data_IF_896016237561
#
_entry.id   IF_896016237561
#
_cell.length_a   1.000
_cell.length_b   1.000
_cell.length_c   1.000
_cell.angle_alpha   90.00
_cell.angle_beta   90.00
_cell.angle_gamma   90.00
#
_symmetry.space_group_name_H-M   'P 1'
#
loop_
_entity.id
_entity.type
_entity.pdbx_description
1 polymer ?
#
# COMPACT_ATOMS: atom_id res chain seq x y z
N UNK A 1 -8.70 13.00 45.61
CA UNK A 1 -8.72 13.41 44.50
C UNK A 1 -8.05 12.51 43.58
N UNK A 2 -8.82 12.12 42.63
CA UNK A 2 -8.77 10.46 41.38
C UNK A 2 -7.90 11.17 40.77
N UNK A 3 -6.69 10.52 40.75
CA UNK A 3 -5.80 10.48 39.39
C UNK A 3 -6.38 10.13 38.46
N UNK A 4 -6.71 11.35 37.55
CA UNK A 4 -6.66 10.73 35.75
C UNK A 4 -5.96 10.17 35.55
N UNK A 5 -6.53 8.62 35.65
CA UNK A 5 -5.99 7.54 34.95
C UNK A 5 -5.70 8.14 33.56
N UNK A 6 -4.45 7.98 32.89
CA UNK A 6 -4.55 8.75 31.58
C UNK A 6 -5.15 7.41 30.60
N UNK A 7 -6.48 7.36 30.52
CA UNK A 7 -7.33 6.54 29.53
C UNK A 7 -6.37 5.36 28.60
N UNK A 8 -5.92 3.81 29.13
CA UNK A 8 -5.15 3.59 27.74
C UNK A 8 -5.94 3.61 26.63
N UNK A 9 -5.45 4.49 25.81
CA UNK A 9 -5.97 4.29 24.07
C UNK A 9 -5.93 2.84 23.28
N UNK A 10 -6.41 2.26 22.76
CA UNK A 10 -6.06 1.51 21.63
C UNK A 10 -5.16 1.87 20.79
N UNK A 11 -3.99 1.12 20.03
CA UNK A 11 -2.97 1.75 18.77
C UNK A 11 -3.68 2.26 17.62
N UNK A 12 -4.18 3.68 17.64
CA UNK A 12 -4.97 4.04 16.69
C UNK A 12 -4.86 3.75 15.16
N UNK A 13 -3.44 3.72 14.63
CA UNK A 13 -2.94 3.00 13.31
C UNK A 13 -3.35 1.45 13.24
N UNK A 14 -3.78 0.38 14.39
CA UNK A 14 -4.70 -0.19 14.65
C UNK A 14 -6.03 -0.16 14.07
N UNK A 15 -7.12 0.65 14.75
CA UNK A 15 -8.32 0.63 14.28
C UNK A 15 -8.20 1.69 12.90
N UNK A 16 -7.58 2.51 12.32
CA UNK A 16 -7.44 2.68 11.35
C UNK A 16 -7.05 2.05 9.97
N UNK A 17 -6.23 0.70 9.93
CA UNK A 17 -6.07 -0.26 9.23
C UNK A 17 -7.43 -1.06 9.40
N UNK A 18 -7.96 -1.43 10.32
CA UNK A 18 -9.13 -2.13 10.65
C UNK A 18 -10.65 -2.08 9.75
N UNK A 19 -10.47 -0.27 9.74
CA UNK A 19 -11.51 0.33 9.13
C UNK A 19 -11.45 0.32 7.58
N UNK A 20 -10.10 0.53 7.19
CA UNK A 20 -9.93 0.06 5.60
C UNK A 20 -10.27 -0.52 4.70
N UNK A 21 -10.38 -2.17 5.87
CA UNK A 21 -10.88 -3.09 5.10
C UNK A 21 -12.22 -3.54 5.25
N UNK A 22 -12.50 -3.45 6.46
CA UNK A 22 -14.09 -3.30 6.66
C UNK A 22 -14.95 -2.26 6.23
N UNK A 23 -16.33 -2.95 6.19
CA UNK A 23 -17.81 -2.34 5.36
C UNK A 23 -17.64 -0.73 6.11
N UNK A 24 -18.24 0.05 6.01
CA UNK A 24 -18.70 1.31 7.07
C UNK A 24 -19.49 0.67 8.15
N UNK A 25 -20.61 -0.18 7.88
CA UNK A 25 -21.35 -0.25 8.91
C UNK A 25 -20.87 -1.43 9.42
N UNK A 26 -19.94 -2.20 9.48
CA UNK A 26 -19.65 -2.99 10.20
C UNK A 26 -18.12 -2.63 10.88
N UNK A 27 -17.23 -1.55 10.83
CA UNK A 27 -16.15 -1.31 11.22
C UNK A 27 -16.37 -0.68 12.67
N UNK A 28 -17.40 0.45 12.77
CA UNK A 28 -17.88 0.97 14.31
C UNK A 28 -18.31 -0.77 15.01
N UNK A 29 -18.88 -1.71 14.81
CA UNK A 29 -18.97 -3.20 15.64
C UNK A 29 -17.76 -3.53 16.33
N UNK A 30 -16.59 -3.67 15.02
CA UNK A 30 -15.56 -4.38 15.41
C UNK A 30 -14.82 -3.77 15.93
N UNK A 31 -14.60 -2.61 15.72
CA UNK A 31 -13.62 -1.59 16.70
C UNK A 31 -14.25 -1.15 18.09
N UNK A 32 -15.87 -1.50 18.43
CA UNK A 32 -16.01 -1.68 19.54
C UNK A 32 -15.98 -2.78 20.21
N UNK A 33 -15.91 -4.19 19.82
CA UNK A 33 -15.94 -5.15 20.84
C UNK A 33 -14.08 -5.40 20.62
N UNK A 34 -13.57 -4.72 20.18
CA UNK A 34 -12.02 -4.80 20.01
C UNK A 34 -11.19 -3.96 21.52
N UNK A 35 -12.11 -2.69 21.32
CA UNK A 35 -12.15 -1.97 22.37
C UNK A 35 -12.59 -1.92 23.67
N UNK A 36 -13.71 -2.84 23.81
CA UNK A 36 -14.31 -3.28 25.28
C UNK A 36 -13.17 -4.46 25.63
N UNK A 37 -12.39 -5.33 24.74
CA UNK A 37 -11.62 -6.25 24.95
C UNK A 37 -10.35 -6.43 25.59
N UNK A 38 -10.06 -4.62 25.06
CA UNK A 38 -8.35 -4.41 25.11
C UNK A 38 -8.89 -3.75 26.67
N UNK A 39 -9.80 -3.09 26.95
CA UNK A 39 -9.69 -2.42 28.13
C UNK A 39 -9.73 -3.54 29.49
N UNK A 40 -10.58 -4.53 28.86
CA UNK A 40 -10.13 -5.76 29.65
C UNK A 40 -9.08 -6.27 29.85
N UNK A 41 -8.21 -6.46 28.52
CA UNK A 41 -6.52 -6.86 28.68
C UNK A 41 -5.72 -6.02 29.66
N UNK A 42 -6.26 -4.59 29.53
CA UNK A 42 -5.51 -3.62 30.26
C UNK A 42 -5.37 -3.84 31.89
N UNK A 43 -7.14 -4.06 32.13
CA UNK A 43 -7.07 -4.38 33.82
C UNK A 43 -6.38 -5.62 34.06
N UNK A 44 -6.54 -6.50 33.36
CA UNK A 44 -6.00 -7.81 34.05
C UNK A 44 -4.40 -8.25 33.74
N UNK A 45 -3.52 -7.98 32.34
CA UNK A 45 -2.19 -8.12 32.05
C UNK A 45 -1.68 -6.70 31.71
N UNK A 46 -1.94 -5.49 32.23
CA UNK A 46 -1.43 -4.17 31.69
C UNK A 46 -1.17 -3.77 30.41
N UNK A 47 -0.47 -2.89 30.44
CA UNK A 47 -0.67 -2.03 29.23
C UNK A 47 -0.42 -2.65 27.69
N UNK A 48 1.23 -2.87 27.88
CA UNK A 48 1.95 -3.20 27.12
C UNK A 48 1.18 -4.91 26.42
N UNK A 49 0.96 -6.23 26.81
CA UNK A 49 0.63 -7.06 26.86
C UNK A 49 -0.74 -6.94 25.39
N UNK A 50 -1.93 -5.95 26.72
CA UNK A 50 -2.78 -5.08 25.97
C UNK A 50 -2.63 -4.84 24.40
N UNK A 51 -1.34 -3.57 24.24
CA UNK A 51 -1.45 -3.15 22.95
C UNK A 51 -0.85 -4.29 22.19
N UNK A 52 0.25 -5.20 22.51
CA UNK A 52 0.52 -6.71 21.88
C UNK A 52 -0.78 -7.54 21.75
N UNK A 53 -1.41 -7.90 22.55
CA UNK A 53 -2.59 -8.85 21.90
C UNK A 53 -3.44 -7.72 20.57
N UNK A 54 -3.73 -6.40 20.67
CA UNK A 54 -4.80 -6.05 20.08
C UNK A 54 -4.05 -6.12 18.47
N UNK A 55 -2.22 -5.65 18.25
CA UNK A 55 -1.73 -5.96 17.31
C UNK A 55 -2.67 -7.20 16.42
N UNK A 56 -2.36 -7.78 17.70
CA UNK A 56 -2.48 -9.59 16.78
C UNK A 56 -3.87 -9.99 16.24
N UNK A 57 -4.89 -9.06 17.43
CA UNK A 57 -6.39 -9.16 16.58
C UNK A 57 -6.60 -8.01 15.29
N UNK A 58 -6.13 -7.22 15.46
CA UNK A 58 -6.01 -6.55 14.16
C UNK A 58 -5.48 -7.20 13.39
N UNK A 59 -4.21 -7.83 13.22
CA UNK A 59 -3.72 -8.67 11.80
C UNK A 59 -4.84 -9.44 11.60
N UNK A 60 -5.63 -10.63 12.22
CA UNK A 60 -6.57 -11.69 12.29
C UNK A 60 -7.53 -10.94 11.11
N UNK A 61 -7.95 -10.08 11.81
CA UNK A 61 -9.54 -9.34 11.87
C UNK A 61 -8.81 -8.81 10.28
N UNK A 62 -8.46 -7.99 9.74
CA UNK A 62 -7.62 -7.51 8.74
C UNK A 62 -7.77 -8.75 7.28
N UNK A 63 -7.11 -9.86 7.92
CA UNK A 63 -6.67 -11.08 6.82
C UNK A 63 -8.14 -11.99 6.89
N UNK A 64 -9.22 -11.57 7.73
CA UNK A 64 -10.11 -12.49 7.87
C UNK A 64 -11.57 -11.53 6.49
N UNK A 65 -11.35 -10.04 6.82
CA UNK A 65 -11.94 -9.21 5.55
C UNK A 65 -11.72 -9.22 4.50
N UNK A 66 -10.20 -8.90 4.35
CA UNK A 66 -9.55 -9.37 3.13
C UNK A 66 -10.11 -10.36 2.14
N UNK A 67 -10.11 -11.53 3.27
CA UNK A 67 -10.37 -13.08 2.61
C UNK A 67 -11.90 -13.39 2.07
N UNK A 68 -12.40 -12.37 3.01
CA UNK A 68 -14.00 -12.18 2.77
C UNK A 68 -14.37 -11.69 1.54
N UNK A 69 -13.87 -10.40 1.59
CA UNK A 69 -14.22 -9.25 0.48
C UNK A 69 -13.86 -9.67 -0.64
N UNK A 70 -12.50 -10.71 -1.01
CA UNK A 70 -12.14 -11.13 -2.19
C UNK A 70 -12.59 -12.67 -2.29
N UNK A 71 -13.36 -13.10 -1.57
CA UNK A 71 -14.58 -14.29 -1.96
C UNK A 71 -15.85 -13.88 -3.06
N UNK A 72 -16.36 -12.91 -2.07
CA UNK A 72 -17.72 -12.44 -2.25
C UNK A 72 -17.38 -11.58 -3.57
N UNK A 73 -16.87 -10.90 -3.78
CA UNK A 73 -16.53 -10.17 -5.54
C UNK A 73 -15.03 -10.99 -6.05
N UNK A 74 -15.11 -11.61 -6.38
CA UNK A 74 -13.96 -12.55 -6.85
C UNK A 74 -13.47 -12.45 -8.81
N UNK A 75 -14.29 -11.86 -9.48
CA UNK A 75 -14.23 -11.57 -10.72
C UNK A 75 -13.92 -10.14 -10.68
N UNK A 76 -14.64 -9.01 -10.22
CA UNK A 76 -13.98 -7.73 -9.81
C UNK A 76 -12.99 -7.72 -9.43
N UNK A 77 -12.26 -8.24 -8.66
CA UNK A 77 -10.80 -8.57 -7.89
C UNK A 77 -9.94 -8.32 -9.15
N UNK A 78 -10.17 -9.47 -9.45
CA UNK A 78 -9.41 -10.80 -10.59
C UNK A 78 -9.36 -9.70 -11.87
N UNK A 79 -10.70 -9.10 -12.19
CA UNK A 79 -10.62 -8.16 -13.53
C UNK A 79 -10.00 -6.65 -13.01
N UNK A 80 -9.88 -6.34 -11.99
CA UNK A 80 -9.24 -5.06 -11.33
C UNK A 80 -7.39 -5.21 -11.34
N UNK A 81 -7.17 -6.39 -10.90
CA UNK A 81 -5.67 -6.56 -11.02
C UNK A 81 -5.40 -7.04 -12.16
N UNK A 82 -6.31 -7.67 -13.09
CA UNK A 82 -5.67 -8.52 -14.33
C UNK A 82 -5.29 -6.55 -15.12
N UNK A 83 -6.15 -5.60 -15.15
CA UNK A 83 -6.27 -4.49 -15.69
C UNK A 83 -5.24 -3.67 -15.00
N UNK A 84 -4.66 -3.69 -13.64
CA UNK A 84 -3.71 -3.07 -13.63
C UNK A 84 -2.27 -3.47 -14.05
N UNK A 85 -2.36 -4.92 -14.15
CA UNK A 85 -1.17 -5.41 -14.63
C UNK A 85 -1.22 -4.81 -16.10
N UNK A 86 -2.27 -4.50 -17.32
CA UNK A 86 -2.40 -4.40 -18.51
C UNK A 86 -2.00 -2.69 -18.68
N UNK A 87 -2.76 -2.28 -17.84
CA UNK A 87 -2.04 -0.46 -17.33
C UNK A 87 -0.80 -0.11 -17.14
N UNK A 88 0.00 -1.14 -16.20
CA UNK A 88 1.42 -0.63 -15.93
C UNK A 88 2.29 -1.30 -17.31
N UNK A 89 2.07 -2.71 -18.10
CA UNK A 89 2.80 -2.82 -19.10
C UNK A 89 2.67 -1.83 -20.06
N UNK A 90 1.61 -1.05 -20.21
CA UNK A 90 0.92 0.41 -21.38
C UNK A 90 1.88 1.15 -21.15
N UNK A 91 1.83 2.10 -20.10
CA UNK A 91 2.22 3.07 -19.15
C UNK A 91 3.98 2.82 -19.09
N UNK A 92 4.44 1.84 -18.21
CA UNK A 92 6.09 2.02 -18.06
C UNK A 92 6.72 2.02 -19.26
N UNK A 93 6.65 1.32 -20.63
CA UNK A 93 7.84 1.57 -21.52
C UNK A 93 7.60 2.96 -21.78
N UNK A 94 6.62 3.66 -21.60
CA UNK A 94 6.50 5.41 -21.94
C UNK A 94 7.33 6.14 -21.29
N UNK A 95 7.68 5.62 -19.83
CA UNK A 95 8.40 6.80 -18.78
C UNK A 95 9.52 7.23 -19.30
N UNK A 96 10.66 6.19 -19.69
CA UNK A 96 11.93 6.27 -20.37
C UNK A 96 11.86 7.53 -21.28
N UNK A 97 11.44 6.96 -22.44
CA UNK A 97 11.35 8.01 -23.91
C UNK A 97 10.33 9.46 -23.37
N UNK A 98 9.14 9.47 -22.39
CA UNK A 98 9.30 10.72 -22.27
C UNK A 98 9.79 11.79 -21.28
N UNK A 99 10.66 10.95 -20.41
CA UNK A 99 11.83 11.86 -19.35
C UNK A 99 12.82 12.25 -20.83
N UNK A 100 13.33 11.92 -21.40
CA UNK A 100 14.57 12.16 -22.32
C UNK A 100 13.81 13.03 -22.75
N UNK A 101 12.56 12.89 -23.74
CA UNK A 101 11.81 14.07 -24.26
C UNK A 101 11.47 15.46 -24.01
N UNK A 102 11.66 14.76 -22.04
CA UNK A 102 11.07 16.08 -21.20
C UNK A 102 12.62 17.26 -21.33
N UNK A 103 13.57 16.30 -21.00
CA UNK A 103 14.62 16.48 -20.34
C UNK A 103 15.63 17.30 -21.81
N UNK A 104 15.46 16.68 -23.52
CA UNK A 104 15.57 17.36 -24.38
C UNK A 104 15.15 18.69 -24.60
N UNK A 105 13.97 18.79 -24.70
CA UNK A 105 12.91 19.76 -24.89
C UNK A 105 13.31 20.88 -23.67
N UNK A 106 13.72 20.56 -22.44
CA UNK A 106 13.48 21.95 -21.93
C UNK A 106 15.74 21.92 -21.73
N UNK A 107 16.18 21.36 -22.62
CA UNK A 107 18.02 22.02 -22.63
C UNK A 107 18.69 21.61 -21.15
N UNK A 108 18.42 20.88 -20.57
CA UNK A 108 18.88 20.73 -18.86
C UNK A 108 20.18 20.43 -19.26
N UNK A 109 20.58 19.51 -19.99
CA UNK A 109 22.12 19.19 -20.07
C UNK A 109 22.91 20.60 -20.61
N UNK A 110 22.39 21.63 -21.09
CA UNK A 110 23.25 22.98 -21.15
C UNK A 110 23.10 24.17 -20.17
N UNK A 111 22.45 24.36 -19.63
CA UNK A 111 21.99 25.39 -18.73
C UNK A 111 22.55 24.88 -17.13
N UNK A 112 22.02 23.23 -17.01
CA UNK A 112 22.05 22.85 -15.33
C UNK A 112 22.79 21.38 -15.54
N UNK A 113 23.62 21.26 -15.78
CA UNK A 113 24.16 19.73 -15.64
C UNK A 113 24.06 19.04 -14.54
N UNK A 114 23.99 19.77 -12.99
CA UNK A 114 23.27 19.14 -12.16
C UNK A 114 21.78 18.41 -12.20
N UNK A 115 21.07 19.20 -12.50
CA UNK A 115 19.43 19.04 -12.74
C UNK A 115 19.32 17.89 -13.80
N UNK A 116 20.54 17.56 -15.10
CA UNK A 116 20.36 16.43 -15.82
C UNK A 116 20.66 15.54 -15.14
N UNK A 117 21.75 15.36 -14.50
CA UNK A 117 22.50 14.05 -13.60
C UNK A 117 20.93 13.65 -12.40
N UNK A 118 20.57 14.54 -11.67
CA UNK A 118 19.24 14.12 -11.08
C UNK A 118 18.45 13.44 -11.91
N UNK A 119 17.60 14.17 -12.99
CA UNK A 119 16.67 12.96 -13.80
C UNK A 119 16.97 11.84 -14.54
N UNK A 120 18.36 11.88 -14.89
CA UNK A 120 18.89 10.49 -15.55
C UNK A 120 19.01 9.50 -14.27
N UNK A 121 19.08 10.09 -13.45
CA UNK A 121 19.27 9.16 -12.29
C UNK A 121 17.70 9.30 -11.64
N UNK A 122 17.68 9.58 -10.29
CA UNK A 122 16.73 9.58 -9.46
C UNK A 122 15.23 9.71 -10.34
N UNK A 123 15.66 10.75 -11.18
CA UNK A 123 14.27 10.61 -11.82
C UNK A 123 13.47 10.16 -12.55
N UNK A 124 14.17 8.64 -13.35
CA UNK A 124 13.53 7.78 -13.57
C UNK A 124 13.01 6.25 -12.70
N UNK A 125 13.60 6.93 -11.02
CA UNK A 125 13.05 6.02 -10.12
C UNK A 125 11.38 6.64 -10.13
N UNK A 126 11.80 7.91 -9.82
CA UNK A 126 10.43 8.71 -9.16
C UNK A 126 9.08 8.26 -10.46
N UNK A 127 9.48 8.87 -11.70
CA UNK A 127 8.65 8.51 -12.83
C UNK A 127 7.92 7.18 -12.59
N UNK A 128 8.67 5.88 -12.49
CA UNK A 128 8.30 4.84 -11.90
C UNK A 128 7.28 4.70 -10.79
N UNK A 129 7.73 4.84 -9.51
CA UNK A 129 6.94 5.55 -8.38
C UNK A 129 5.80 5.96 -8.63
N UNK A 130 5.58 7.11 -9.76
CA UNK A 130 4.25 7.83 -10.18
C UNK A 130 3.52 6.62 -10.95
N UNK A 131 3.96 6.22 -11.68
CA UNK A 131 3.38 5.07 -12.98
C UNK A 131 2.73 3.93 -11.89
N UNK A 132 3.17 4.05 -10.50
CA UNK A 132 2.44 2.61 -10.17
C UNK A 132 1.29 3.18 -8.83
N UNK A 133 2.10 4.64 -8.76
CA UNK A 133 0.54 5.06 -8.01
C UNK A 133 -0.67 5.66 -9.38
N UNK A 134 -0.23 6.03 -10.33
CA UNK A 134 -1.43 5.90 -11.13
C UNK A 134 -2.26 4.61 -11.61
N UNK A 135 -1.53 3.71 -11.76
CA UNK A 135 -1.72 2.27 -11.54
C UNK A 135 -2.66 2.05 -10.64
N UNK A 136 -2.33 2.08 -9.38
CA UNK A 136 -2.88 2.15 -8.15
C UNK A 136 -4.65 2.75 -7.98
N UNK A 137 -4.07 4.42 -8.75
CA UNK A 137 -5.57 4.59 -8.40
C UNK A 137 -6.57 3.96 -9.19
N UNK A 138 -6.09 4.21 -10.94
CA UNK A 138 -6.88 3.11 -11.81
C UNK A 138 -7.33 1.60 -11.35
N UNK A 139 -6.54 0.88 -10.08
CA UNK A 139 -7.17 -0.04 -10.02
C UNK A 139 -8.43 0.26 -8.55
N UNK A 140 -8.57 1.07 -8.10
CA UNK A 140 -9.17 1.16 -7.03
C UNK A 140 -10.42 2.33 -7.10
N UNK A 141 -10.25 2.75 -8.75
CA UNK A 141 -11.54 3.35 -9.00
C UNK A 141 -12.45 2.33 -9.68
N UNK A 142 -11.70 1.44 -10.49
CA UNK A 142 -12.57 0.14 -11.01
C UNK A 142 -13.12 -0.60 -10.02
N UNK A 143 -12.02 -1.02 -8.70
CA UNK A 143 -12.48 -2.23 -7.80
C UNK A 143 -13.78 -1.96 -7.09
N UNK A 144 -14.32 -0.39 -6.22
CA UNK A 144 -15.68 -0.29 -5.87
C UNK A 144 -15.02 -0.20 -5.00
N UNK A 145 -15.91 -1.08 -4.24
CA UNK A 145 -16.00 -1.36 -2.79
C UNK A 145 -14.73 -2.18 -2.07
N UNK A 146 -14.48 -2.94 -3.23
CA UNK A 146 -13.09 -4.16 -3.11
C UNK A 146 -11.76 -3.45 -3.32
N UNK A 147 -11.52 -1.69 -3.40
CA UNK A 147 -10.44 -0.98 -3.49
C UNK A 147 -9.11 -1.66 -3.21
N UNK A 148 -8.95 -1.70 -1.64
CA UNK A 148 -7.78 -1.73 -0.95
C UNK A 148 -7.82 -3.28 -0.97
N UNK A 149 -8.37 -4.02 -1.06
CA UNK A 149 -8.24 -5.94 -1.26
C UNK A 149 -7.44 -5.58 -2.79
N UNK A 150 -8.38 -5.10 -3.57
CA UNK A 150 -7.93 -5.25 -5.17
C UNK A 150 -6.19 -4.77 -5.14
N UNK A 151 -6.29 -3.53 -4.94
CA UNK A 151 -4.35 -2.85 -4.63
C UNK A 151 -3.59 -3.13 -4.04
N UNK A 152 -4.29 -3.85 -2.91
CA UNK A 152 -3.39 -4.83 -1.63
C UNK A 152 -2.71 -5.94 -2.83
N UNK A 153 -3.60 -6.68 -3.13
CA UNK A 153 -3.01 -8.10 -3.88
C UNK A 153 -2.72 -7.96 -5.10
N UNK A 154 -3.01 -6.66 -5.69
CA UNK A 154 -1.88 -6.49 -7.12
C UNK A 154 -0.41 -6.14 -6.55
N UNK A 155 -0.24 -5.20 -5.16
CA UNK A 155 1.20 -5.03 -4.64
C UNK A 155 1.95 -5.98 -4.21
N UNK A 156 1.20 -7.20 -3.41
CA UNK A 156 1.79 -8.06 -3.09
C UNK A 156 1.97 -9.48 -4.32
N UNK A 157 1.39 -9.06 -5.35
CA UNK A 157 1.82 -10.06 -6.93
C UNK A 157 3.46 -8.92 -7.51
N UNK A 158 3.19 -7.89 -7.16
CA UNK A 158 4.61 -7.25 -7.78
C UNK A 158 6.04 -7.14 -6.85
N UNK A 159 5.76 -7.26 -5.18
CA UNK A 159 6.37 -7.63 -4.36
C UNK A 159 7.05 -9.22 -4.55
N UNK A 160 5.93 -10.15 -4.46
CA UNK A 160 6.49 -11.35 -4.65
C UNK A 160 7.21 -11.84 -6.10
N UNK A 161 7.00 -11.17 -7.14
CA UNK A 161 7.80 -11.03 -8.50
C UNK A 161 9.15 -10.17 -8.21
N UNK A 162 9.26 -9.12 -7.51
CA UNK A 162 10.24 -8.68 -7.62
C UNK A 162 11.53 -9.67 -6.69
N UNK A 163 10.67 -9.96 -5.44
CA UNK A 163 11.63 -11.24 -4.51
C UNK A 163 12.30 -12.19 -5.86
N UNK A 164 11.21 -12.56 -6.10
CA UNK A 164 11.54 -13.99 -7.25
C UNK A 164 12.64 -13.55 -8.35
N UNK A 165 12.55 -12.32 -8.68
CA UNK A 165 13.37 -11.83 -9.75
C UNK A 165 14.77 -11.03 -9.24
N UNK A 166 14.54 -10.52 -7.92
CA UNK A 166 16.33 -10.41 -7.34
C UNK A 166 17.03 -11.76 -6.73
N UNK A 167 16.51 -12.27 -6.46
CA UNK A 167 17.17 -13.61 -6.19
C UNK A 167 17.31 -14.63 -7.18
N UNK A 168 16.92 -14.49 -8.19
CA UNK A 168 17.12 -15.22 -9.29
C UNK A 168 18.46 -14.52 -10.07
N UNK A 169 18.54 -13.25 -9.91
CA UNK A 169 19.56 -12.46 -10.43
C UNK A 169 20.78 -12.92 -9.58
N UNK A 170 20.96 -12.50 -8.20
CA UNK A 170 21.69 -12.85 -7.15
C UNK A 170 22.30 -14.13 -7.52
N UNK A 171 21.52 -15.25 -7.43
CA UNK A 171 21.58 -16.46 -7.64
C UNK A 171 22.56 -16.57 -8.91
N UNK A 172 22.47 -15.94 -10.17
CA UNK A 172 23.06 -16.25 -11.50
C UNK A 172 24.53 -15.41 -10.92
N UNK A 173 24.17 -14.14 -10.99
CA UNK A 173 25.57 -12.89 -11.20
C UNK A 173 26.33 -12.76 -9.80
N UNK A 174 25.61 -13.43 -9.02
CA UNK A 174 26.56 -13.14 -7.51
C UNK A 174 26.76 -11.83 -7.06
N UNK A 175 26.05 -10.90 -7.52
CA UNK A 175 25.96 -9.93 -7.18
C UNK A 175 24.89 -9.27 -6.25
N UNK A 176 25.41 -8.91 -4.65
CA UNK A 176 24.45 -8.83 -3.70
C UNK A 176 24.01 -7.60 -3.77
N UNK A 177 24.70 -6.71 -4.35
CA UNK A 177 24.05 -5.63 -4.42
C UNK A 177 22.83 -5.09 -4.87
N UNK A 178 22.39 -6.13 -5.82
CA UNK A 178 21.20 -6.12 -6.23
C UNK A 178 19.81 -6.28 -5.20
N UNK A 179 20.20 -6.80 -4.26
CA UNK A 179 19.58 -6.88 -2.88
C UNK A 179 19.32 -5.40 -2.96
N UNK A 180 20.08 -4.14 -2.62
CA UNK A 180 19.91 -3.04 -2.28
C UNK A 180 18.26 -2.25 -3.14
N UNK A 181 18.36 -2.74 -4.44
CA UNK A 181 17.14 -2.21 -5.31
C UNK A 181 15.99 -2.71 -4.95
N UNK A 182 15.91 -3.70 -3.95
CA UNK A 182 14.40 -4.70 -3.65
C UNK A 182 13.80 -3.27 -2.71
N UNK A 183 14.39 -2.37 -1.99
CA UNK A 183 14.12 -1.31 -1.65
C UNK A 183 13.24 -0.41 -2.05
N UNK A 184 13.28 -0.51 -3.83
CA UNK A 184 12.51 0.72 -4.47
C UNK A 184 11.56 -0.56 -5.49
N UNK A 185 12.06 -1.90 -5.16
CA UNK A 185 10.27 -2.11 -5.33
C UNK A 185 9.48 -2.42 -4.80
N UNK A 186 9.97 -2.54 -3.63
CA UNK A 186 8.63 -2.18 -2.60
C UNK A 186 7.92 -1.02 -2.13
N UNK A 187 8.83 0.46 -2.66
CA UNK A 187 8.43 1.55 -3.24
C UNK A 187 6.86 1.82 -3.87
N UNK A 188 7.64 0.75 -5.29
CA UNK A 188 6.53 0.77 -6.50
C UNK A 188 5.09 -0.17 -5.64
N UNK A 189 5.79 -1.02 -4.83
CA UNK A 189 4.47 -1.97 -4.49
C UNK A 189 3.40 -1.37 -3.33
N UNK A 190 4.33 0.07 -2.79
CA UNK A 190 3.83 0.37 -1.58
C UNK A 190 2.89 1.60 -2.52
N UNK A 191 3.91 2.20 -3.11
CA UNK A 191 2.90 3.22 -3.93
C UNK A 191 1.23 2.83 -4.51
N UNK A 192 1.13 1.38 -5.06
CA UNK A 192 -0.33 1.12 -5.36
C UNK A 192 -1.43 0.79 -4.12
N UNK A 193 -0.77 0.62 -3.06
CA UNK A 193 -1.43 0.67 -1.52
C UNK A 193 -1.71 1.78 -1.27
N UNK A 194 -1.16 2.62 -1.47
CA UNK A 194 -1.20 4.38 -1.16
C UNK A 194 -2.24 4.80 -2.23
N UNK A 195 -2.50 4.90 -3.42
CA UNK A 195 -3.75 5.00 -4.09
C UNK A 195 -4.48 4.60 -3.32
N UNK A 196 -4.86 3.29 -3.57
CA UNK A 196 -5.85 2.58 -2.54
C UNK A 196 -6.29 2.99 -1.54
N UNK A 197 -5.53 3.70 -0.61
CA UNK A 197 -5.62 4.16 0.75
C UNK A 197 -6.48 5.20 0.90
N UNK A 198 -5.76 6.34 -0.36
CA UNK A 198 -6.63 7.86 -0.95
C UNK A 198 -7.81 7.32 -1.00
N UNK A 199 -7.60 6.58 -2.27
CA UNK A 199 -9.71 6.34 -2.64
C UNK A 199 -10.60 6.12 -1.88
N UNK A 200 -9.87 4.69 -0.86
CA UNK A 200 -10.96 4.63 0.51
C UNK A 200 -11.61 5.48 1.10
N UNK A 201 -10.55 6.37 1.59
CA UNK A 201 -10.10 7.46 2.70
C UNK A 201 -11.21 8.67 1.94
N UNK A 202 -10.80 8.72 0.90
CA UNK A 202 -12.07 10.04 0.13
C UNK A 202 -13.59 9.01 -0.16
N UNK A 203 -13.57 8.24 -0.23
CA UNK A 203 -15.52 7.55 -0.16
C UNK A 203 -15.73 7.74 1.02
N UNK A 204 -14.89 7.64 2.23
CA UNK A 204 -15.89 7.57 3.51
C UNK A 204 -16.16 8.78 4.02
N UNK A 205 -15.05 10.12 3.56
CA UNK A 205 -15.87 11.55 4.08
C UNK A 205 -16.68 11.77 2.98
N UNK A 206 -17.25 11.30 1.92
CA UNK A 206 -18.20 11.38 1.02
C UNK A 206 -19.45 10.79 1.67
N UNK A 207 -19.43 9.72 2.13
CA UNK A 207 -20.60 9.55 2.48
C UNK A 207 -21.33 9.69 4.33
N UNK A 208 -20.77 11.04 4.48
CA UNK A 208 -20.87 11.40 5.86
C UNK A 208 -21.25 12.79 5.64
#
# INVERSE_FOLDING_TARGET
>A
MASESRAARPPRIADWLISLFAVLDEAESILGDLQEEFSLKVSRFGLAFARRWYWSQTLRTVVHLASVSARTRPWLTASAVVGGFLVRKVLGPLVEPAMFALIERSQLLERHFGAYKFFASTGIDAAHLLVFLIVGFVVALVAGEVEIVATTTLAMIYAAMAVVASVYIVSSTRDSAMLWRLTWYFADSFAIVLAGVIIRTRRRYSTV
#
